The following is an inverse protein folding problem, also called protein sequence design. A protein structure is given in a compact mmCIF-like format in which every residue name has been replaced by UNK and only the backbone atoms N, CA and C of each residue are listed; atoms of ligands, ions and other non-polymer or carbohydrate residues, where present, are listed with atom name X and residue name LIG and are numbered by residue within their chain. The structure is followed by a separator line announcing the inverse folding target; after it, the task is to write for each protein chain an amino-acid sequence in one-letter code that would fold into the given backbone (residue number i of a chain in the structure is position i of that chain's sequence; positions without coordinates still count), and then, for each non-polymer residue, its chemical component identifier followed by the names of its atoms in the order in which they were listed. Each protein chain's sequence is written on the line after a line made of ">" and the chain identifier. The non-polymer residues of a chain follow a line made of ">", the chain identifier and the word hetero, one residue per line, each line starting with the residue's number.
data_IF_526377209291
#
_entry.id   IF_526377209291
#
_cell.length_a   1.000
_cell.length_b   1.000
_cell.length_c   1.000
_cell.angle_alpha   90.00
_cell.angle_beta   90.00
_cell.angle_gamma   90.00
#
_symmetry.space_group_name_H-M   'P 1'
#
loop_
_entity.id
_entity.type
_entity.pdbx_description
1 polymer ?
#
# COMPACT_ATOMS: atom_id res chain seq x y z
N UNK A 1 -1.61 -2.91 8.29
CA UNK A 1 -0.97 -1.41 7.76
C UNK A 1 -1.91 -1.52 6.70
N UNK A 2 -2.57 0.19 6.60
CA UNK A 2 -3.62 0.48 5.45
C UNK A 2 -3.17 0.77 4.06
N UNK A 3 -3.58 -0.05 2.91
CA UNK A 3 -3.31 0.04 1.68
C UNK A 3 -4.13 0.78 0.92
N UNK A 4 -4.25 1.82 0.21
CA UNK A 4 -4.84 2.74 -0.85
C UNK A 4 -3.99 1.97 -2.19
N UNK A 5 -4.81 1.65 -2.63
CA UNK A 5 -4.92 1.13 -4.25
C UNK A 5 -5.54 1.87 -5.23
N UNK A 6 -5.12 2.27 -6.28
CA UNK A 6 -5.49 3.57 -7.50
C UNK A 6 -5.23 2.32 -8.62
N UNK A 7 -6.16 2.42 -9.59
CA UNK A 7 -6.18 2.25 -11.13
C UNK A 7 -5.41 3.12 -11.89
N UNK A 8 -4.55 3.27 -12.50
CA UNK A 8 -3.56 3.69 -13.77
C UNK A 8 -3.12 3.34 -14.86
N UNK A 9 -4.38 3.05 -15.83
CA UNK A 9 -4.92 2.33 -17.13
C UNK A 9 -4.48 1.01 -16.93
N UNK A 10 -3.75 0.02 -17.35
CA UNK A 10 -3.59 -1.15 -17.13
C UNK A 10 -3.16 -1.55 -15.66
N UNK A 11 -2.49 -0.75 -14.45
CA UNK A 11 -1.65 -0.81 -14.00
C UNK A 11 -2.46 -0.64 -12.57
N UNK A 12 -2.21 -1.20 -11.40
CA UNK A 12 -2.92 -1.02 -10.37
C UNK A 12 -1.47 -0.41 -9.37
N UNK A 13 -1.63 1.15 -8.94
CA UNK A 13 -0.20 1.14 -7.60
C UNK A 13 -0.95 1.68 -6.57
N UNK A 14 -0.54 0.85 -5.28
CA UNK A 14 -0.85 0.82 -3.91
C UNK A 14 0.18 1.11 -2.80
N UNK A 15 -0.44 2.56 -1.93
CA UNK A 15 0.59 3.52 -1.34
C UNK A 15 0.22 2.31 0.21
N UNK A 16 1.07 2.33 0.97
CA UNK A 16 0.78 2.17 2.75
C UNK A 16 0.55 3.69 3.02
N UNK A 17 -0.31 3.86 3.98
CA UNK A 17 -0.58 5.03 4.23
C UNK A 17 0.17 5.51 5.57
N UNK A 18 1.02 4.57 6.73
CA UNK A 18 1.54 4.12 7.87
C UNK A 18 3.24 4.52 7.64
N UNK A 19 3.49 3.88 6.14
CA UNK A 19 4.72 4.29 6.04
C UNK A 19 4.80 4.51 3.99
N UNK A 20 5.60 5.44 3.81
CA UNK A 20 5.42 5.70 2.26
C UNK A 20 6.58 5.20 2.02
N UNK A 21 5.68 3.89 1.20
CA UNK A 21 6.10 2.75 0.74
C UNK A 21 5.11 2.52 0.08
N UNK A 22 5.52 2.60 -1.44
CA UNK A 22 4.71 2.23 -2.78
C UNK A 22 5.07 0.85 -3.21
N UNK A 23 4.20 0.16 -3.74
CA UNK A 23 4.44 -0.85 -5.06
C UNK A 23 3.52 -1.12 -6.43
N UNK A 24 3.53 -1.63 -7.61
CA UNK A 24 2.48 -1.44 -8.52
C UNK A 24 2.67 -2.85 -9.21
N UNK A 25 1.84 -3.24 -9.68
CA UNK A 25 1.41 -4.50 -10.41
C UNK A 25 0.07 -4.70 -11.67
N UNK A 26 -0.05 -5.46 -12.37
CA UNK A 26 -1.11 -5.75 -13.30
C UNK A 26 -2.30 -6.19 -13.02
N UNK A 27 -2.32 -6.91 -11.65
CA UNK A 27 -3.45 -7.04 -10.97
C UNK A 27 -3.52 -7.13 -9.50
N UNK A 28 -4.41 -6.77 -9.11
CA UNK A 28 -4.34 -6.45 -7.65
C UNK A 28 -3.66 -7.57 -6.45
N UNK A 29 -3.08 -8.72 -7.23
CA UNK A 29 -2.67 -9.83 -5.98
C UNK A 29 -1.26 -9.95 -6.98
N UNK A 30 -0.68 -9.05 -7.77
CA UNK A 30 0.65 -9.26 -8.07
C UNK A 30 0.62 -7.67 -7.42
N UNK A 31 0.23 -6.57 -7.45
CA UNK A 31 0.54 -5.40 -6.57
C UNK A 31 0.42 -5.79 -4.90
N UNK A 32 -0.07 -6.44 -4.16
CA UNK A 32 -0.08 -7.17 -3.09
C UNK A 32 0.68 -7.73 -3.47
N UNK A 33 1.43 -8.73 -3.62
CA UNK A 33 2.33 -9.53 -3.54
C UNK A 33 3.90 -9.15 -3.07
N UNK A 34 3.74 -8.28 -4.57
CA UNK A 34 5.14 -6.71 -4.74
C UNK A 34 5.20 -6.04 -3.69
N UNK A 35 4.33 -5.23 -2.83
CA UNK A 35 3.73 -4.49 -1.93
C UNK A 35 4.93 -5.49 -0.58
N UNK A 36 4.01 -6.81 -0.57
CA UNK A 36 4.62 -7.43 0.73
C UNK A 36 6.15 -6.75 0.75
N UNK A 37 6.85 -7.88 -0.60
CA UNK A 37 8.03 -7.59 -0.72
C UNK A 37 9.08 -6.71 -0.82
N UNK A 38 8.16 -5.55 -0.78
CA UNK A 38 9.17 -4.30 -0.86
C UNK A 38 8.69 -3.81 0.95
N UNK A 39 8.03 -4.16 1.18
CA UNK A 39 7.60 -3.91 3.15
C UNK A 39 8.38 -4.58 3.14
N UNK A 40 8.73 -6.11 3.32
CA UNK A 40 10.01 -7.16 4.26
C UNK A 40 11.32 -6.37 3.47
N UNK A 41 11.97 -6.28 2.76
CA UNK A 41 13.09 -5.63 2.07
C UNK A 41 13.24 -4.28 3.19
N UNK A 42 12.35 -2.73 2.86
CA UNK A 42 12.52 -1.73 3.26
C UNK A 42 12.89 -2.11 5.01
N UNK A 43 11.94 -3.04 5.73
CA UNK A 43 12.36 -3.65 6.98
C UNK A 43 13.81 -3.89 7.71
N UNK A 44 13.76 -5.49 6.65
CA UNK A 44 14.77 -6.08 6.68
C UNK A 44 16.43 -4.68 6.55
N UNK A 45 16.47 -3.81 5.93
CA UNK A 45 17.72 -2.60 5.39
C UNK A 45 17.67 -1.88 6.44
N UNK A 46 16.81 -1.73 7.33
CA UNK A 46 16.25 -1.08 8.32
C UNK A 46 16.67 -0.70 9.65
N UNK A 47 17.15 -2.25 10.13
CA UNK A 47 17.37 -3.17 11.59
C UNK A 47 16.06 -3.73 11.84
N UNK A 48 15.29 -4.56 10.91
CA UNK A 48 13.72 -4.63 11.46
C UNK A 48 12.59 -3.90 11.66
N UNK A 49 13.13 -2.52 11.13
CA UNK A 49 11.91 -1.38 11.65
C UNK A 49 11.58 -0.47 10.34
N UNK A 50 10.18 -0.15 10.17
CA UNK A 50 10.02 1.14 9.45
C UNK A 50 9.45 2.07 9.99
N UNK A 51 10.30 2.14 11.50
CA UNK A 51 10.08 3.64 12.40
C UNK A 51 10.16 4.99 11.56
N UNK A 52 11.72 4.78 11.01
CA UNK A 52 12.46 6.23 9.80
C UNK A 52 11.77 6.22 8.66
N UNK A 53 10.71 5.45 8.55
CA UNK A 53 9.96 6.24 6.94
C UNK A 53 9.01 6.57 7.53
N UNK A 54 8.73 8.13 6.87
CA UNK A 54 8.04 8.51 6.94
C UNK A 54 6.33 8.29 6.80
N UNK A 55 5.12 8.79 7.36
CA UNK A 55 4.05 8.29 6.25
C UNK A 55 3.55 9.09 5.14
N UNK A 56 2.45 8.09 4.46
CA UNK A 56 2.28 8.48 3.18
C UNK A 56 1.75 10.30 3.09
N UNK A 57 2.07 10.81 1.73
CA UNK A 57 1.61 12.42 1.76
C UNK A 57 0.03 12.37 1.79
N UNK A 58 -0.31 13.50 2.73
CA UNK A 58 -1.69 13.85 3.55
C UNK A 58 -2.66 13.75 2.14
N UNK A 59 -2.59 13.78 0.91
CA UNK A 59 -3.38 13.56 0.11
C UNK A 59 -3.96 11.68 -0.30
N UNK A 60 -2.92 10.95 -0.22
CA UNK A 60 -3.43 9.43 -0.17
C UNK A 60 -4.16 9.42 0.96
N UNK A 61 -4.00 9.79 2.38
CA UNK A 61 -4.84 9.94 3.65
C UNK A 61 -6.23 9.98 3.35
N UNK A 62 -6.61 11.68 2.53
CA UNK A 62 -7.83 11.97 1.97
C UNK A 62 -8.67 11.22 1.45
N UNK A 63 -7.60 10.32 0.02
CA UNK A 63 -8.15 9.44 -0.65
C UNK A 63 -8.77 8.40 -0.14
N UNK A 64 -7.75 7.69 0.55
CA UNK A 64 -8.53 6.67 1.44
C UNK A 64 -9.62 7.05 2.62
N UNK A 65 -10.15 7.95 2.70
CA UNK A 65 -11.32 8.29 3.45
C UNK A 65 -12.53 8.27 2.73
N UNK A 66 -12.22 8.56 1.58
CA UNK A 66 -13.03 8.42 0.11
C UNK A 66 -13.23 6.99 -0.40
N UNK A 67 -12.16 6.07 -0.23
CA UNK A 67 -11.85 4.66 -0.81
C UNK A 67 -12.88 4.10 -0.25
N UNK A 68 -13.18 3.50 -1.72
CA UNK A 68 -13.89 1.79 -1.76
C UNK A 68 -12.77 0.72 -0.88
N UNK A 69 -13.75 0.48 0.83
CA UNK A 69 -12.73 -0.79 1.22
C UNK A 69 -12.87 -2.01 0.45
N UNK A 70 -12.45 -2.85 0.29
CA UNK A 70 -11.88 -4.52 0.37
C UNK A 70 -12.81 -4.99 1.27
N UNK A 71 -13.14 -5.94 1.25
CA UNK A 71 -14.15 -6.66 2.68
C UNK A 71 -13.27 -7.78 3.54
N UNK A 72 -12.26 -8.30 2.32
CA UNK A 72 -11.15 -8.88 2.51
C UNK A 72 -9.63 -8.48 2.73
N UNK A 73 -9.04 -8.81 3.56
CA UNK A 73 -7.86 -8.39 4.42
C UNK A 73 -6.90 -9.57 3.22
N UNK A 74 -5.82 -8.25 2.74
CA UNK A 74 -4.83 -9.22 2.14
C UNK A 74 -3.66 -9.18 2.42
N UNK A 75 -3.05 -10.52 3.07
CA UNK A 75 -1.84 -10.66 3.63
C UNK A 75 -1.80 -9.92 5.03
N UNK A 76 -3.12 -9.33 5.66
CA UNK A 76 -3.10 -8.85 6.90
C UNK A 76 -2.98 -7.56 6.75
N UNK A 77 -3.65 -6.77 5.76
CA UNK A 77 -3.59 -5.79 5.19
C UNK A 77 -4.92 -4.69 4.96
N UNK A 78 -5.08 -3.96 5.63
CA UNK A 78 -6.62 -3.32 5.17
C UNK A 78 -6.78 -2.31 3.75
N UNK A 79 -7.29 -2.96 2.94
CA UNK A 79 -7.00 -2.53 1.46
C UNK A 79 -8.46 -1.67 1.12
N UNK A 80 -8.17 -0.67 0.38
CA UNK A 80 -9.50 0.34 -0.30
C UNK A 80 -9.05 0.68 -1.22
N UNK A 81 -9.84 0.78 -2.44
CA UNK A 81 -9.31 1.20 -3.74
C UNK A 81 -10.08 2.54 -3.79
N UNK A 82 -9.16 3.44 -4.12
CA UNK A 82 -9.76 4.50 -4.84
C UNK A 82 -10.16 4.54 -5.98
N UNK A 83 -11.86 6.02 -5.81
CA UNK A 83 -12.09 6.26 -6.84
C UNK A 83 -12.19 6.36 -8.19
#
# INVERSE_FOLDING_TARGET
>A
MRVLIQKEGEMFVGQCLEHDICAQGCSVDELMSRLVLTVDLECSERNGSLADIDPAPEEFHKMWDNARRLADEQCGYEVALAA
#
